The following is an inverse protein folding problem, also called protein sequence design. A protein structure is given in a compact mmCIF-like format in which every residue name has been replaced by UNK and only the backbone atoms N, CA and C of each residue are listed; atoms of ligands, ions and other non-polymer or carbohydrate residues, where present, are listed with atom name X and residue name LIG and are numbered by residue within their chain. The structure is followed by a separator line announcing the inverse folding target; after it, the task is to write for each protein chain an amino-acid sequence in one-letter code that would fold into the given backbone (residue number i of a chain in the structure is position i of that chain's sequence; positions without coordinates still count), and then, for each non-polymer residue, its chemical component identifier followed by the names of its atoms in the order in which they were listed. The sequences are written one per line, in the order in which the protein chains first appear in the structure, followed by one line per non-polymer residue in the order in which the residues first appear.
data_IF_699679808623
#
_entry.id   IF_699679808623
#
_cell.length_a   1.000
_cell.length_b   1.000
_cell.length_c   1.000
_cell.angle_alpha   90.00
_cell.angle_beta   90.00
_cell.angle_gamma   90.00
#
_symmetry.space_group_name_H-M   'P 1'
#
loop_
_entity.id
_entity.type
_entity.pdbx_description
1 polymer ?
#
# COMPACT_ATOMS: atom_id res chain seq x y z
N UNK A 1 -20.38 24.70 -1.21
CA UNK A 1 -19.14 25.10 -1.63
C UNK A 1 -18.04 25.00 -1.06
N UNK A 2 -18.33 25.06 0.13
CA UNK A 2 -16.96 24.84 1.33
C UNK A 2 -17.48 23.28 1.70
N UNK A 3 -18.60 22.87 2.21
CA UNK A 3 -19.01 21.54 2.62
C UNK A 3 -18.46 20.61 1.48
N UNK A 4 -18.77 20.51 -0.18
CA UNK A 4 -17.84 20.07 -0.70
C UNK A 4 -16.57 19.74 -0.82
N UNK A 5 -15.87 20.82 -1.05
CA UNK A 5 -14.57 21.16 -0.99
C UNK A 5 -13.87 20.63 0.31
N UNK A 6 -14.62 20.53 1.45
CA UNK A 6 -13.73 19.74 2.78
C UNK A 6 -14.56 18.13 2.71
N UNK A 7 -15.54 17.77 1.69
CA UNK A 7 -15.68 16.27 1.68
C UNK A 7 -14.71 15.29 0.79
N UNK A 8 -15.18 14.24 0.48
CA UNK A 8 -14.47 13.19 -0.01
C UNK A 8 -13.12 14.08 -1.12
N UNK A 9 -12.29 12.54 -1.37
CA UNK A 9 -11.57 13.56 -2.53
C UNK A 9 -11.54 12.19 -3.58
N UNK A 10 -11.49 12.47 -5.06
CA UNK A 10 -11.57 11.91 -5.97
C UNK A 10 -10.37 11.62 -6.17
N UNK A 11 -9.94 10.81 -6.46
CA UNK A 11 -7.79 9.81 -6.05
C UNK A 11 -8.25 8.76 -7.60
N UNK A 12 -7.33 9.78 -8.38
CA UNK A 12 -7.20 9.09 -9.64
C UNK A 12 -5.58 9.19 -10.13
N UNK A 13 -4.42 8.67 -9.72
CA UNK A 13 -3.43 8.72 -9.98
C UNK A 13 -2.50 7.99 -10.90
N UNK A 14 -2.00 8.33 -11.81
CA UNK A 14 -1.36 7.22 -12.41
C UNK A 14 -0.81 6.13 -11.65
N UNK A 15 -0.61 5.25 -11.86
CA UNK A 15 0.18 4.24 -11.00
C UNK A 15 1.93 3.99 -11.34
N UNK A 16 2.17 4.75 -12.79
CA UNK A 16 3.11 4.81 -13.15
C UNK A 16 3.70 6.17 -13.15
N UNK A 17 5.43 6.48 -13.22
CA UNK A 17 5.73 7.84 -12.94
C UNK A 17 5.74 8.68 -14.64
N UNK A 18 5.58 7.53 -15.34
CA UNK A 18 6.16 8.11 -16.79
C UNK A 18 4.57 8.06 -17.28
N UNK A 19 3.93 8.84 -17.42
CA UNK A 19 2.36 8.56 -18.17
C UNK A 19 2.65 8.37 -19.50
N UNK A 20 1.73 7.21 -19.61
CA UNK A 20 1.47 6.62 -21.13
C UNK A 20 2.95 5.30 -20.78
N UNK A 21 3.39 4.67 -19.90
CA UNK A 21 4.09 3.78 -19.37
C UNK A 21 3.48 2.85 -18.62
N UNK A 22 3.57 1.26 -18.75
CA UNK A 22 3.08 0.82 -17.57
C UNK A 22 4.50 0.59 -16.27
N UNK A 23 5.55 0.37 -16.58
CA UNK A 23 6.48 0.70 -15.47
C UNK A 23 7.87 1.72 -15.50
N UNK A 24 8.14 2.02 -14.80
CA UNK A 24 7.84 1.68 -12.88
C UNK A 24 7.01 2.02 -12.53
N UNK A 25 6.32 1.21 -12.11
CA UNK A 25 5.11 1.74 -11.11
C UNK A 25 6.00 2.45 -9.58
N UNK A 26 4.92 3.57 -9.28
CA UNK A 26 5.30 4.52 -7.87
C UNK A 26 5.37 3.27 -6.94
N UNK A 27 4.86 2.31 -6.80
CA UNK A 27 5.10 1.32 -5.43
C UNK A 27 6.80 0.40 -5.86
N UNK A 28 7.31 0.22 -6.45
CA UNK A 28 8.99 -0.41 -6.90
C UNK A 28 9.12 1.08 -6.69
N UNK A 29 9.62 2.37 -7.07
CA UNK A 29 10.16 3.26 -7.19
C UNK A 29 10.57 3.89 -5.62
N UNK A 30 9.05 3.31 -4.82
CA UNK A 30 9.38 4.36 -3.28
C UNK A 30 9.76 2.71 -2.09
N UNK A 31 9.62 1.41 -3.04
CA UNK A 31 10.40 0.88 -2.21
C UNK A 31 11.60 0.78 -2.70
N UNK A 32 12.25 0.86 -3.74
CA UNK A 32 13.91 0.91 -3.86
C UNK A 32 14.70 2.44 -2.99
N UNK A 33 13.32 3.38 -3.07
CA UNK A 33 14.23 4.52 -2.51
C UNK A 33 13.99 4.26 -0.78
N UNK A 34 13.34 3.26 -0.33
CA UNK A 34 13.36 2.68 1.44
C UNK A 34 14.67 2.36 1.34
N UNK A 35 15.01 1.26 0.32
CA UNK A 35 16.56 0.69 0.84
C UNK A 35 17.30 1.54 0.87
N UNK A 36 17.61 2.72 -0.27
CA UNK A 36 18.81 3.76 -0.68
C UNK A 36 18.78 4.74 1.14
N UNK A 37 17.64 5.14 1.13
CA UNK A 37 17.37 5.66 2.43
C UNK A 37 17.73 5.13 3.95
N UNK A 38 17.40 4.25 3.61
CA UNK A 38 17.77 3.30 4.93
C UNK A 38 19.12 3.13 5.01
N UNK A 39 19.90 2.60 4.25
CA UNK A 39 21.57 2.50 3.89
C UNK A 39 21.75 3.45 4.35
N UNK A 40 21.95 4.96 3.84
CA UNK A 40 22.49 6.39 4.83
C UNK A 40 22.01 6.30 5.49
N UNK A 41 20.58 5.69 6.24
CA UNK A 41 21.01 6.35 7.68
C UNK A 41 21.45 5.29 8.48
N UNK A 42 21.36 3.79 8.24
CA UNK A 42 22.11 2.97 8.63
C UNK A 42 24.06 3.45 8.84
N UNK A 43 24.54 3.86 7.76
CA UNK A 43 26.09 4.37 7.63
C UNK A 43 26.11 5.54 8.55
N UNK A 44 25.06 6.40 8.87
CA UNK A 44 25.05 7.15 9.93
C UNK A 44 25.13 6.99 11.09
N UNK A 45 24.23 5.76 11.45
CA UNK A 45 23.97 4.96 12.87
C UNK A 45 25.77 4.09 13.14
N UNK A 46 26.46 3.79 11.87
CA UNK A 46 27.58 2.84 12.13
C UNK A 46 28.75 3.62 12.56
N UNK A 47 28.45 5.25 11.62
CA UNK A 47 29.60 6.14 12.55
C UNK A 47 29.49 6.71 13.51
N UNK A 48 28.07 7.47 14.17
CA UNK A 48 27.90 7.35 15.66
C UNK A 48 28.49 6.44 16.49
N UNK A 49 28.04 5.39 16.13
CA UNK A 49 28.12 4.62 17.22
C UNK A 49 29.94 3.84 17.13
N UNK A 50 30.40 4.24 16.29
CA UNK A 50 31.94 3.98 15.98
C UNK A 50 32.16 2.54 15.51
N UNK A 51 31.03 2.08 14.84
CA UNK A 51 31.47 1.39 13.72
C UNK A 51 31.95 1.43 12.54
N UNK A 52 32.45 0.39 11.85
CA UNK A 52 32.96 0.21 10.95
C UNK A 52 31.82 0.71 9.52
N UNK A 53 31.96 1.98 8.85
CA UNK A 53 30.39 1.88 7.71
C UNK A 53 30.40 0.83 6.57
N UNK A 54 32.07 0.46 6.28
CA UNK A 54 31.54 -0.18 4.81
C UNK A 54 30.55 -1.95 5.69
N UNK A 55 30.87 -1.89 6.59
CA UNK A 55 29.83 -3.07 7.02
C UNK A 55 28.45 -3.20 6.41
N UNK A 56 28.02 -1.37 6.40
CA UNK A 56 26.85 -1.53 5.89
C UNK A 56 26.37 -2.05 4.35
N UNK A 57 27.64 -1.79 3.82
CA UNK A 57 27.11 -2.32 2.31
C UNK A 57 26.99 -3.91 2.09
N UNK A 58 28.08 -4.62 3.09
CA UNK A 58 27.40 -6.27 3.40
C UNK A 58 26.00 -6.42 3.92
N UNK A 59 25.84 -5.38 4.67
CA UNK A 59 24.81 -5.81 5.60
C UNK A 59 23.20 -5.80 4.57
N UNK A 60 23.29 -4.76 3.43
CA UNK A 60 22.63 -4.42 2.77
C UNK A 60 22.48 -5.29 1.17
N UNK A 61 23.49 -5.57 1.45
CA UNK A 61 23.36 -6.75 0.34
C UNK A 61 22.32 -7.78 0.51
N UNK A 62 22.72 -8.24 2.03
CA UNK A 62 21.85 -9.52 3.18
C UNK A 62 20.58 -9.28 2.77
N UNK A 63 20.57 -7.96 3.07
CA UNK A 63 18.92 -7.48 3.42
C UNK A 63 18.41 -7.32 1.61
N UNK A 64 18.82 -6.87 0.46
CA UNK A 64 17.96 -6.89 -0.84
C UNK A 64 17.68 -8.72 -1.30
N UNK A 65 18.95 -9.31 -0.84
CA UNK A 65 18.88 -10.90 -1.24
C UNK A 65 17.42 -11.53 -0.57
N UNK A 66 17.79 -11.39 0.82
CA UNK A 66 16.43 -11.75 1.64
C UNK A 66 15.38 -11.48 1.41
N UNK A 67 14.76 -10.21 1.04
CA UNK A 67 14.36 -9.35 0.76
C UNK A 67 13.32 -10.09 -0.73
N UNK A 68 14.06 -10.64 -1.68
CA UNK A 68 14.15 -11.12 -3.08
C UNK A 68 13.53 -12.72 -3.02
N UNK A 69 14.95 -13.29 -2.72
CA UNK A 69 14.64 -14.64 -2.21
C UNK A 69 13.79 -15.09 -1.26
N UNK A 70 13.36 -14.49 -0.02
CA UNK A 70 13.04 -14.99 1.27
C UNK A 70 11.00 -14.74 0.56
N UNK A 71 10.71 -13.78 -0.09
CA UNK A 71 9.58 -13.07 -0.55
C UNK A 71 8.79 -14.12 -1.47
N UNK A 72 9.70 -14.38 -2.58
CA UNK A 72 9.86 -15.32 -3.54
C UNK A 72 9.35 -16.78 -2.93
N UNK A 73 10.23 -17.06 -1.66
CA UNK A 73 10.02 -18.37 -1.39
C UNK A 73 8.77 -18.66 -0.98
N UNK A 74 8.71 -17.33 -0.18
CA UNK A 74 7.31 -17.20 0.77
C UNK A 74 5.83 -17.60 -0.13
N UNK A 75 6.49 -17.09 -1.33
CA UNK A 75 5.03 -17.24 -1.70
C UNK A 75 4.89 -18.76 -2.93
N UNK A 76 6.13 -19.43 -3.42
CA UNK A 76 6.11 -20.52 -3.61
C UNK A 76 5.49 -21.70 -2.67
N UNK A 77 6.41 -21.29 -1.72
CA UNK A 77 5.87 -22.23 -0.91
C UNK A 77 3.96 -22.39 -0.03
N UNK A 78 3.70 -21.36 0.37
CA UNK A 78 2.43 -20.80 0.53
C UNK A 78 1.31 -20.89 -0.13
N UNK A 79 1.13 -20.10 -1.76
CA UNK A 79 0.29 -19.81 -2.05
C UNK A 79 -0.04 -20.55 -3.50
N UNK A 80 1.13 -21.55 -4.15
CA UNK A 80 0.90 -21.62 -5.14
C UNK A 80 2.13 -23.52 -5.27
N UNK A 81 2.18 -24.10 -4.29
CA UNK A 81 3.46 -25.33 -4.07
C UNK A 81 3.15 -26.19 -5.58
N UNK A 82 1.75 -26.53 -5.97
CA UNK A 82 2.23 -27.25 -6.94
C UNK A 82 2.11 -26.91 -8.01
N UNK A 83 2.15 -25.47 -8.62
CA UNK A 83 2.86 -24.33 -9.57
C UNK A 83 4.06 -25.03 -9.96
N UNK A 84 4.38 -24.51 -8.73
CA UNK A 84 6.36 -24.45 -9.10
C UNK A 84 7.05 -25.52 -8.69
N UNK A 85 6.58 -26.14 -8.12
CA UNK A 85 7.03 -27.54 -8.04
C UNK A 85 6.59 -28.68 -9.59
N UNK A 86 5.92 -28.25 -10.45
CA UNK A 86 5.78 -28.66 -11.50
C UNK A 86 6.82 -28.22 -12.99
N UNK A 87 7.11 -26.95 -12.64
CA UNK A 87 7.96 -25.96 -13.29
C UNK A 87 9.13 -25.18 -12.13
N UNK A 88 9.66 -25.78 -11.43
CA UNK A 88 10.83 -24.97 -10.82
C UNK A 88 11.85 -23.89 -11.57
N UNK A 89 11.55 -23.56 -12.98
CA UNK A 89 11.97 -22.81 -13.59
C UNK A 89 11.37 -21.45 -13.08
N UNK A 90 9.79 -21.42 -13.17
CA UNK A 90 9.10 -20.27 -13.08
C UNK A 90 9.36 -19.59 -11.73
N UNK A 91 10.24 -20.44 -11.00
CA UNK A 91 10.96 -20.25 -9.01
C UNK A 91 11.57 -18.41 -9.20
N UNK A 92 12.63 -19.04 -10.15
CA UNK A 92 13.45 -17.45 -10.96
C UNK A 92 13.15 -16.14 -11.64
N UNK A 93 11.39 -16.31 -11.97
CA UNK A 93 11.02 -15.16 -12.68
C UNK A 93 10.26 -14.45 -11.73
N UNK A 94 10.93 -13.83 -10.92
CA UNK A 94 10.41 -12.61 -9.63
C UNK A 94 9.76 -11.37 -10.48
N UNK A 95 9.59 -11.47 -11.50
CA UNK A 95 9.52 -9.88 -12.34
C UNK A 95 8.14 -10.40 -12.51
N UNK A 96 7.64 -11.33 -12.32
CA UNK A 96 6.00 -11.84 -12.87
C UNK A 96 5.39 -11.80 -11.56
N UNK A 97 5.95 -11.17 -10.76
CA UNK A 97 4.92 -10.88 -9.02
C UNK A 97 5.03 -12.40 -8.68
N UNK A 98 4.29 -12.14 -7.90
CA UNK A 98 4.17 -13.54 -6.82
C UNK A 98 5.45 -13.59 -5.48
N UNK A 99 5.42 -12.58 -4.72
CA UNK A 99 6.10 -12.03 -3.82
C UNK A 99 5.30 -11.86 -2.08
N UNK A 100 5.36 -12.91 -1.31
CA UNK A 100 4.89 -12.82 0.29
C UNK A 100 5.74 -12.13 1.02
N UNK A 101 5.25 -11.01 1.37
CA UNK A 101 6.03 -10.48 2.61
C UNK A 101 5.89 -11.36 3.80
N UNK A 102 5.04 -12.19 4.71
CA UNK A 102 5.63 -13.06 5.80
C UNK A 102 7.12 -13.94 5.18
N UNK A 103 7.43 -14.33 3.86
CA UNK A 103 8.32 -15.31 3.19
C UNK A 103 9.42 -13.77 3.49
N UNK A 104 9.41 -13.11 3.15
CA UNK A 104 10.62 -11.84 3.01
C UNK A 104 10.99 -11.52 4.69
N UNK A 105 9.81 -11.30 5.41
CA UNK A 105 10.19 -11.04 7.03
C UNK A 105 11.17 -12.30 7.67
N UNK A 106 10.87 -13.55 7.25
CA UNK A 106 11.35 -14.16 7.63
C UNK A 106 12.78 -14.68 6.97
N UNK A 107 13.01 -14.49 5.75
CA UNK A 107 14.33 -14.34 5.25
C UNK A 107 15.49 -13.24 5.43
N UNK A 108 14.56 -11.95 6.12
CA UNK A 108 15.12 -10.76 6.63
C UNK A 108 15.90 -11.36 8.27
N UNK A 109 15.30 -11.86 8.74
CA UNK A 109 15.65 -12.18 10.01
C UNK A 109 16.19 -13.41 10.15
N UNK A 110 16.72 -14.19 9.51
CA UNK A 110 17.48 -15.10 8.83
C UNK A 110 18.86 -14.86 8.31
N UNK A 111 18.94 -13.78 7.28
CA UNK A 111 19.83 -13.03 7.00
C UNK A 111 20.87 -12.28 7.86
N UNK A 112 19.72 -10.92 8.53
CA UNK A 112 20.58 -10.47 10.24
C UNK A 112 21.12 -11.59 10.96
N UNK A 113 20.65 -13.03 11.19
CA UNK A 113 21.44 -13.79 12.22
C UNK A 113 22.78 -14.18 11.39
N UNK A 114 22.69 -14.35 10.16
CA UNK A 114 23.71 -15.18 9.17
C UNK A 114 24.64 -13.81 9.29
N UNK A 115 23.91 -13.05 9.13
CA UNK A 115 25.19 -11.60 8.83
C UNK A 115 25.74 -11.17 9.82
N UNK A 116 25.40 -11.67 11.26
CA UNK A 116 26.10 -11.21 12.51
C UNK A 116 26.65 -12.30 12.94
N UNK A 117 26.18 -12.91 12.75
CA UNK A 117 27.44 -14.24 12.83
C UNK A 117 29.03 -14.57 12.35
N UNK A 118 28.86 -13.87 11.01
CA UNK A 118 29.66 -13.90 9.94
C UNK A 118 30.37 -12.54 9.92
N UNK A 119 29.79 -11.57 10.67
CA UNK A 119 30.41 -10.46 10.74
C UNK A 119 31.28 -9.75 12.45
N UNK A 120 32.22 -10.43 12.57
CA UNK A 120 33.16 -9.99 14.06
C UNK A 120 32.49 -8.93 14.25
N UNK A 121 31.95 -8.71 16.05
CA UNK A 121 32.10 -7.71 16.00
C UNK A 121 30.31 -7.02 16.27
N UNK A 122 29.62 -7.32 15.26
CA UNK A 122 27.89 -7.31 15.29
C UNK A 122 27.06 -8.22 16.28
N UNK A 123 27.05 -8.13 17.04
CA UNK A 123 25.61 -8.58 17.87
C UNK A 123 24.40 -8.31 17.12
N UNK A 124 23.29 -9.72 16.73
CA UNK A 124 22.66 -9.53 15.96
C UNK A 124 21.17 -8.75 16.71
N UNK A 125 21.14 -8.92 18.09
CA UNK A 125 19.99 -7.49 18.77
C UNK A 125 20.51 -6.34 18.31
N UNK A 126 21.43 -6.08 18.56
CA UNK A 126 21.98 -4.70 18.26
C UNK A 126 21.42 -3.99 16.68
N UNK A 127 22.00 -5.28 15.99
CA UNK A 127 21.85 -4.65 14.38
C UNK A 127 20.53 -4.74 13.73
N UNK A 128 19.58 -5.48 14.48
CA UNK A 128 18.32 -5.75 14.30
C UNK A 128 17.61 -4.37 14.82
N UNK A 129 17.97 -3.91 15.90
CA UNK A 129 17.79 -2.94 17.03
C UNK A 129 17.88 -1.77 15.90
N UNK A 130 18.40 -1.55 15.19
CA UNK A 130 18.95 -0.30 13.66
C UNK A 130 18.38 -0.58 12.91
N UNK A 131 18.32 -2.01 12.22
CA UNK A 131 17.34 -1.65 11.09
C UNK A 131 15.85 -1.84 11.44
N UNK A 132 15.32 -2.33 12.56
CA UNK A 132 13.80 -2.08 12.35
C UNK A 132 13.30 0.05 12.64
N UNK A 133 14.05 0.80 13.09
CA UNK A 133 14.44 2.13 12.32
C UNK A 133 14.00 2.14 11.26
N UNK A 134 14.98 1.84 10.02
CA UNK A 134 14.68 2.04 8.86
C UNK A 134 13.80 1.02 8.11
N UNK A 135 13.40 -0.04 8.71
CA UNK A 135 12.27 -0.72 8.18
C UNK A 135 10.87 0.37 8.54
N UNK A 136 10.67 0.85 9.94
CA UNK A 136 9.31 1.40 10.46
C UNK A 136 9.23 2.74 8.69
N UNK A 137 10.37 3.74 8.37
CA UNK A 137 10.30 4.88 7.39
C UNK A 137 10.41 3.84 6.37
N UNK A 138 11.11 2.86 5.74
CA UNK A 138 10.21 2.33 4.49
C UNK A 138 9.21 1.57 4.12
N UNK A 139 8.74 1.15 5.47
CA UNK A 139 6.87 0.38 5.47
C UNK A 139 6.05 1.87 5.64
N UNK A 140 6.45 2.73 5.79
CA UNK A 140 5.78 4.23 5.38
C UNK A 140 6.12 4.74 3.98
N UNK A 141 6.71 4.34 3.63
CA UNK A 141 7.13 4.40 1.52
C UNK A 141 6.47 3.46 1.07
N UNK A 142 6.12 2.49 1.35
CA UNK A 142 5.36 1.11 1.25
C UNK A 142 3.93 1.52 0.71
N UNK A 143 3.04 1.69 1.97
CA UNK A 143 2.32 2.42 2.36
C UNK A 143 1.69 3.50 1.26
N UNK A 144 2.31 4.80 1.51
CA UNK A 144 2.10 5.72 0.14
C UNK A 144 2.27 4.94 -1.05
N UNK A 145 3.04 4.03 -1.40
CA UNK A 145 3.76 3.71 -2.80
C UNK A 145 1.71 2.67 -2.98
N UNK A 146 1.15 1.96 -2.06
CA UNK A 146 0.08 0.90 -2.05
C UNK A 146 -0.95 2.43 -2.34
N UNK A 147 -0.96 3.39 -1.95
CA UNK A 147 -1.99 4.44 -2.33
C UNK A 147 -1.40 4.88 -3.64
N UNK A 148 -0.52 5.13 -4.05
CA UNK A 148 -0.32 5.62 -5.72
C UNK A 148 -0.88 4.39 -6.42
N UNK A 149 -1.06 3.09 -6.18
CA UNK A 149 -1.23 1.90 -7.11
C UNK A 149 -2.99 1.98 -6.39
N UNK A 150 -3.28 3.29 -5.52
CA UNK A 150 -5.09 2.37 -5.53
C UNK A 150 -5.34 1.42 -4.74
N UNK A 151 -4.06 0.70 -4.26
CA UNK A 151 -4.49 -0.37 -3.67
C UNK A 151 -4.16 -1.21 -1.94
N UNK A 152 -5.05 -1.72 -1.29
CA UNK A 152 -5.20 -1.93 0.08
C UNK A 152 -6.05 -1.08 0.62
N UNK A 153 -7.36 -0.83 0.26
CA UNK A 153 -7.99 0.57 0.23
C UNK A 153 -8.44 -0.17 1.41
N UNK A 154 -9.20 0.80 2.54
CA UNK A 154 -10.53 0.53 3.49
C UNK A 154 -11.64 0.44 3.20
N UNK A 155 -12.50 0.16 3.95
CA UNK A 155 -13.93 -0.07 4.12
C UNK A 155 -14.60 1.12 3.43
N UNK A 156 -15.72 1.31 3.57
CA UNK A 156 -17.08 2.55 2.91
C UNK A 156 -16.70 3.20 4.30
N UNK A 157 -16.54 5.27 4.35
CA UNK A 157 -16.47 5.56 5.43
C UNK A 157 -17.83 5.54 6.10
N UNK A 158 -18.91 5.38 5.74
CA UNK A 158 -19.97 5.40 6.23
C UNK A 158 -20.53 7.46 6.64
N UNK A 159 -20.01 8.05 5.32
CA UNK A 159 -20.05 9.68 5.80
C UNK A 159 -19.50 10.51 4.52
N UNK A 160 -19.39 11.74 3.95
CA UNK A 160 -19.07 12.03 3.09
C UNK A 160 -17.63 12.46 2.60
N UNK A 161 -17.28 12.59 3.83
CA UNK A 161 -15.57 11.85 3.91
C UNK A 161 -14.83 11.26 3.76
N UNK A 162 -13.86 10.79 2.53
CA UNK A 162 -12.82 9.80 2.40
C UNK A 162 -12.23 9.80 1.49
N UNK A 163 -11.76 8.89 0.40
CA UNK A 163 -11.26 8.76 -0.94
C UNK A 163 -12.08 8.12 -1.99
N UNK A 164 -12.70 8.51 -3.01
CA UNK A 164 -13.23 7.85 -3.99
C UNK A 164 -11.99 7.31 -5.13
N UNK A 165 -11.53 6.03 -4.77
CA UNK A 165 -10.72 5.05 -5.85
C UNK A 165 -11.12 5.37 -7.00
N UNK A 166 -10.72 6.46 -8.35
CA UNK A 166 -10.98 6.08 -9.27
C UNK A 166 -10.53 5.85 -10.49
N UNK A 167 -9.10 5.28 -9.93
CA UNK A 167 -8.34 4.46 -11.17
C UNK A 167 -8.67 3.45 -11.58
N UNK A 168 -9.76 2.81 -11.22
CA UNK A 168 -10.49 1.49 -11.60
C UNK A 168 -11.78 1.48 -12.49
N UNK A 169 -11.82 2.74 -12.60
CA UNK A 169 -12.71 3.14 -14.02
C UNK A 169 -12.28 3.34 -15.38
N UNK A 170 -10.51 3.80 -15.54
CA UNK A 170 -10.06 3.05 -16.18
C UNK A 170 -9.85 1.68 -16.82
N UNK A 171 -9.56 0.82 -15.74
CA UNK A 171 -9.96 -0.54 -16.13
C UNK A 171 -11.41 -1.01 -16.53
N UNK A 172 -12.46 -0.03 -16.22
CA UNK A 172 -13.85 -0.55 -16.41
C UNK A 172 -13.62 -0.20 -17.81
N UNK A 173 -13.70 1.12 -17.97
CA UNK A 173 -13.99 1.49 -19.16
C UNK A 173 -13.46 0.59 -20.30
N UNK A 174 -11.91 0.42 -20.06
CA UNK A 174 -11.06 -0.72 -20.94
C UNK A 174 -12.04 -1.79 -21.72
N UNK A 175 -12.61 -2.32 -20.80
CA UNK A 175 -13.91 -3.26 -21.58
C UNK A 175 -14.77 -3.35 -22.19
N UNK A 176 -15.20 -2.11 -22.71
CA UNK A 176 -15.98 -1.27 -23.65
C UNK A 176 -15.12 -1.69 -24.83
N UNK A 177 -16.12 -2.04 -25.85
CA UNK A 177 -15.52 -1.79 -27.21
C UNK A 177 -15.32 -0.65 -27.93
N UNK A 178 -15.16 0.74 -27.61
CA UNK A 178 -15.38 1.71 -27.57
C UNK A 178 -13.51 2.38 -27.95
N UNK A 179 -13.32 2.95 -29.17
CA UNK A 179 -12.08 3.54 -28.99
C UNK A 179 -11.25 4.84 -27.92
N UNK A 180 -11.73 4.49 -26.83
CA UNK A 180 -11.47 5.60 -25.70
C UNK A 180 -10.24 6.16 -26.01
N UNK A 181 -9.58 7.32 -26.17
CA UNK A 181 -8.50 8.05 -25.76
C UNK A 181 -7.87 9.01 -24.14
N UNK A 182 -9.10 9.27 -23.55
CA UNK A 182 -8.67 9.78 -22.04
C UNK A 182 -9.93 9.78 -20.99
N UNK A 183 -9.46 9.63 -20.06
CA UNK A 183 -11.05 9.32 -18.68
C UNK A 183 -10.25 10.20 -18.15
N UNK A 184 -11.23 10.89 -17.30
CA UNK A 184 -10.91 11.93 -16.17
C UNK A 184 -12.24 11.75 -14.96
N UNK A 185 -12.18 11.16 -14.41
CA UNK A 185 -13.26 11.03 -13.18
C UNK A 185 -12.95 12.16 -12.20
N UNK A 186 -14.08 12.93 -12.13
CA UNK A 186 -13.62 14.33 -11.09
C UNK A 186 -14.94 14.30 -10.22
N UNK A 187 -15.08 15.39 -9.30
CA UNK A 187 -15.70 15.33 -8.22
C UNK A 187 -16.73 17.03 -8.61
N UNK A 188 -17.85 16.64 -8.88
CA UNK A 188 -18.92 17.82 -9.77
C UNK A 188 -19.17 18.91 -8.49
N UNK A 189 -18.98 19.89 -8.95
CA UNK A 189 -19.45 20.97 -8.30
C UNK A 189 -20.38 21.20 -7.75
N UNK A 190 -21.10 21.06 -9.06
CA UNK A 190 -22.71 21.39 -9.13
C UNK A 190 -23.85 20.41 -8.73
N UNK A 191 -23.17 19.44 -8.08
CA UNK A 191 -23.93 17.98 -7.41
C UNK A 191 -23.85 18.11 -5.88
N UNK A 192 -23.34 19.18 -5.29
CA UNK A 192 -23.13 19.63 -3.81
C UNK A 192 -24.51 18.85 -3.03
N UNK A 193 -25.45 19.50 -3.46
CA UNK A 193 -26.82 19.00 -3.13
C UNK A 193 -27.49 17.53 -2.92
N UNK A 194 -26.40 16.61 -3.78
CA UNK A 194 -26.49 15.00 -3.60
C UNK A 194 -25.66 14.42 -2.56
N UNK A 195 -25.36 14.91 -1.75
CA UNK A 195 -24.10 14.64 -0.34
C UNK A 195 -25.77 14.47 0.77
N UNK A 196 -25.72 13.27 1.05
CA UNK A 196 -26.26 12.36 2.14
C UNK A 196 -26.22 12.00 3.39
N UNK A 197 -24.68 12.05 3.35
CA UNK A 197 -24.02 11.70 4.61
C UNK A 197 -23.26 10.25 5.01
N UNK A 198 -24.00 9.20 3.77
CA UNK A 198 -24.06 8.00 3.79
C UNK A 198 -22.71 7.61 3.27
N UNK A 199 -21.61 8.06 2.98
CA UNK A 199 -20.48 7.55 1.76
C UNK A 199 -20.71 7.58 0.14
N UNK A 200 -21.55 7.72 0.21
CA UNK A 200 -22.22 6.86 -1.22
C UNK A 200 -22.04 9.48 -1.59
N UNK A 201 -21.30 9.25 -2.59
CA UNK A 201 -20.33 10.51 -3.24
C UNK A 201 -20.86 11.00 -4.90
N UNK A 202 -21.35 12.33 -4.88
CA UNK A 202 -21.59 12.72 -6.32
C UNK A 202 -20.03 12.54 -7.20
N UNK A 203 -20.06 11.47 -8.88
CA UNK A 203 -18.76 11.38 -9.20
C UNK A 203 -18.96 11.34 -10.96
N UNK A 204 -18.34 12.26 -11.18
CA UNK A 204 -18.67 12.21 -13.16
C UNK A 204 -17.46 11.64 -13.66
N UNK A 205 -17.51 10.76 -14.47
CA UNK A 205 -16.75 9.92 -15.51
C UNK A 205 -17.32 11.35 -16.87
N UNK A 206 -15.51 11.61 -17.62
CA UNK A 206 -15.53 12.21 -18.26
C UNK A 206 -14.42 11.62 -19.22
N UNK A 207 -14.94 11.35 -20.39
CA UNK A 207 -14.17 10.16 -21.43
C UNK A 207 -14.08 10.60 -22.81
N UNK A 208 -13.15 10.94 -22.99
CA UNK A 208 -12.99 11.16 -25.14
C UNK A 208 -12.97 9.90 -25.48
N UNK A 209 -13.57 10.05 -27.13
CA UNK A 209 -14.07 8.78 -27.71
C UNK A 209 -13.37 9.03 -28.87
N UNK A 210 -12.64 8.57 -29.62
CA UNK A 210 -12.46 8.67 -31.37
C UNK A 210 -13.55 8.46 -31.80
N UNK A 211 -13.76 9.17 -32.73
CA UNK A 211 -15.11 9.33 -33.70
C UNK A 211 -15.04 7.94 -34.88
N UNK A 212 -13.95 7.56 -35.53
CA UNK A 212 -14.28 6.80 -35.65
C UNK A 212 -15.11 6.44 -36.68
N UNK A 213 -15.68 5.49 -36.95
CA UNK A 213 -16.56 4.95 -37.65
C UNK A 213 -18.02 4.80 -37.12
N UNK A 214 -18.26 5.32 -35.87
CA UNK A 214 -19.22 5.03 -35.11
C UNK A 214 -20.54 6.37 -35.62
N UNK A 215 -21.63 6.32 -35.49
CA UNK A 215 -22.44 7.27 -35.45
C UNK A 215 -23.32 7.50 -34.62
N UNK A 216 -23.47 9.22 -34.01
CA UNK A 216 -23.72 9.52 -32.44
C UNK A 216 -24.90 8.89 -31.58
N UNK A 217 -25.53 8.11 -32.44
CA UNK A 217 -26.79 7.03 -32.38
C UNK A 217 -26.22 5.71 -31.96
N UNK A 218 -25.71 5.08 -32.63
CA UNK A 218 -24.80 4.00 -32.43
C UNK A 218 -24.17 3.95 -30.85
N UNK A 219 -22.96 4.97 -30.80
CA UNK A 219 -22.26 4.98 -29.78
C UNK A 219 -23.09 5.31 -27.91
N UNK A 220 -23.98 6.07 -28.17
CA UNK A 220 -25.19 6.35 -27.61
C UNK A 220 -25.40 4.82 -27.06
N UNK A 221 -26.04 4.20 -27.94
CA UNK A 221 -26.90 3.48 -27.53
C UNK A 221 -25.85 1.86 -27.04
N UNK A 222 -25.23 2.01 -27.75
CA UNK A 222 -24.13 0.94 -26.88
C UNK A 222 -22.93 1.38 -25.54
N UNK A 223 -23.27 2.63 -24.96
CA UNK A 223 -22.48 3.54 -23.84
C UNK A 223 -23.81 3.12 -23.33
N UNK A 224 -24.73 3.46 -23.44
CA UNK A 224 -25.69 3.43 -22.02
C UNK A 224 -26.30 1.91 -21.97
N UNK A 225 -26.06 0.70 -22.57
CA UNK A 225 -26.14 -1.06 -22.40
C UNK A 225 -25.18 -1.40 -21.81
N UNK A 226 -23.68 -1.27 -22.58
CA UNK A 226 -22.56 -1.91 -22.08
C UNK A 226 -22.08 -1.54 -20.72
N UNK A 227 -22.07 0.04 -20.79
CA UNK A 227 -21.13 1.00 -19.66
C UNK A 227 -22.44 0.41 -18.23
N UNK A 228 -23.92 0.87 -18.74
CA UNK A 228 -24.46 0.47 -17.46
C UNK A 228 -24.56 -0.33 -16.73
N UNK A 229 -24.32 -1.81 -17.81
CA UNK A 229 -23.81 -3.70 -17.39
C UNK A 229 -22.59 -3.26 -16.75
N UNK A 230 -21.69 -2.75 -17.26
CA UNK A 230 -20.32 -2.74 -16.82
C UNK A 230 -20.13 -1.86 -15.29
N UNK A 231 -21.05 -0.77 -14.82
CA UNK A 231 -21.13 -0.30 -13.85
C UNK A 231 -21.67 -0.57 -12.75
N UNK A 232 -22.83 -1.67 -13.40
CA UNK A 232 -23.55 -2.42 -12.02
C UNK A 232 -23.58 -4.08 -12.05
N UNK A 233 -22.99 -4.77 -12.76
CA UNK A 233 -22.31 -6.09 -12.58
C UNK A 233 -21.31 -6.38 -12.05
N UNK A 234 -20.18 -5.60 -12.85
CA UNK A 234 -18.66 -6.21 -12.26
C UNK A 234 -18.41 -5.99 -10.79
N UNK A 235 -18.43 -6.79 -10.22
CA UNK A 235 -17.50 -6.59 -8.73
C UNK A 235 -16.28 -5.51 -8.82
N UNK A 236 -15.72 -5.71 -9.39
CA UNK A 236 -14.57 -4.45 -9.09
C UNK A 236 -15.38 -3.01 -9.15
N UNK A 237 -16.53 -2.78 -9.84
CA UNK A 237 -17.25 -1.28 -10.01
C UNK A 237 -17.79 -1.46 -8.79
N UNK A 238 -18.68 -2.44 -8.06
CA UNK A 238 -19.12 -2.43 -6.86
C UNK A 238 -18.68 -1.69 -5.85
N UNK A 239 -17.71 -2.39 -6.13
CA UNK A 239 -16.37 -2.18 -4.79
C UNK A 239 -16.16 -0.47 -4.36
N UNK A 240 -15.89 -0.10 -5.76
CA UNK A 240 -15.60 1.63 -5.85
C UNK A 240 -16.62 2.52 -6.32
N UNK A 241 -17.89 1.94 -7.16
CA UNK A 241 -19.04 2.87 -7.64
C UNK A 241 -20.43 2.35 -6.75
N UNK A 242 -21.26 3.19 -6.89
CA UNK A 242 -22.22 3.15 -6.68
C UNK A 242 -23.41 3.40 -7.40
N UNK A 243 -23.48 3.11 -8.70
CA UNK A 243 -24.18 3.42 -9.96
C UNK A 243 -25.94 3.04 -9.46
N UNK A 244 -26.74 3.76 -9.15
CA UNK A 244 -28.18 2.82 -8.99
C UNK A 244 -28.80 1.93 -10.46
N UNK A 245 -28.85 1.23 -10.04
CA UNK A 245 -29.47 -0.51 -10.72
C UNK A 245 -30.37 -0.16 -12.02
N UNK A 246 -31.66 0.57 -11.20
CA UNK A 246 -32.93 0.92 -11.25
C UNK A 246 -33.18 1.91 -12.53
N UNK A 247 -32.19 3.18 -12.20
CA UNK A 247 -32.36 4.50 -12.85
C UNK A 247 -31.37 3.96 -14.18
N UNK A 248 -32.23 4.72 -15.22
CA UNK A 248 -31.10 4.68 -16.28
C UNK A 248 -29.98 5.95 -16.18
N UNK A 249 -29.02 5.28 -16.95
CA UNK A 249 -27.37 5.59 -17.06
C UNK A 249 -27.45 6.88 -17.56
N UNK A 250 -27.11 7.99 -16.84
CA UNK A 250 -26.96 9.61 -16.80
C UNK A 250 -25.68 9.97 -17.37
N UNK A 251 -26.49 10.28 -18.60
CA UNK A 251 -25.16 10.43 -19.94
C UNK A 251 -25.52 11.23 -21.23
N UNK A 252 -24.34 12.21 -21.20
CA UNK A 252 -24.03 12.75 -21.72
C UNK A 252 -23.29 13.03 -23.11
N UNK A 253 -23.28 12.91 -24.04
CA UNK A 253 -22.31 13.32 -25.32
C UNK A 253 -22.19 14.18 -26.10
N UNK A 254 -21.16 14.74 -25.82
CA UNK A 254 -20.66 16.11 -26.95
C UNK A 254 -19.89 15.93 -28.30
N UNK A 255 -20.51 16.63 -29.00
CA UNK A 255 -19.64 16.55 -30.15
C UNK A 255 -18.85 17.51 -30.38
N UNK A 256 -17.25 17.26 -30.45
CA UNK A 256 -16.26 18.72 -30.50
C UNK A 256 -15.75 18.06 -31.69
N UNK A 257 -16.07 17.87 -32.87
CA UNK A 257 -15.53 17.84 -33.79
C UNK A 257 -14.49 17.15 -34.14
N UNK A 258 -13.33 16.55 -33.69
CA UNK A 258 -12.53 15.46 -33.74
C UNK A 258 -12.53 14.21 -32.73
N UNK A 259 -13.68 14.66 -31.99
CA UNK A 259 -13.94 13.59 -30.71
C UNK A 259 -15.27 13.75 -30.42
N UNK A 260 -15.93 12.92 -29.64
CA UNK A 260 -16.77 12.61 -28.56
C UNK A 260 -16.09 12.66 -27.37
N UNK A 261 -16.91 13.69 -26.71
CA UNK A 261 -16.86 13.82 -25.09
C UNK A 261 -18.13 13.48 -24.47
N UNK A 262 -17.94 12.41 -23.75
CA UNK A 262 -18.76 11.81 -23.11
C UNK A 262 -18.68 11.84 -21.73
N UNK A 263 -19.61 12.46 -21.01
CA UNK A 263 -20.24 12.05 -19.52
C UNK A 263 -21.15 11.57 -18.97
N UNK A 264 -20.69 10.51 -18.02
CA UNK A 264 -21.30 9.79 -17.26
C UNK A 264 -21.45 10.53 -15.50
N UNK A 265 -22.64 10.79 -15.10
CA UNK A 265 -22.90 10.98 -13.94
C UNK A 265 -23.34 10.03 -12.71
N UNK A 266 -22.41 9.54 -12.07
CA UNK A 266 -22.32 8.18 -11.37
C UNK A 266 -21.76 8.70 -9.93
N UNK A 267 -22.07 7.70 -9.04
CA UNK A 267 -21.82 7.90 -7.69
C UNK A 267 -20.45 7.23 -7.17
N UNK A 268 -19.48 7.68 -6.61
CA UNK A 268 -18.60 6.72 -6.04
C UNK A 268 -18.29 6.66 -4.92
N UNK A 269 -17.62 5.22 -4.06
CA UNK A 269 -17.76 4.94 -2.35
C UNK A 269 -16.59 5.68 -1.79
N UNK A 270 -17.24 6.59 -0.48
CA UNK A 270 -16.31 7.40 0.18
C UNK A 270 -15.26 6.54 1.33
N UNK A 271 -14.08 5.74 1.18
CA UNK A 271 -13.16 4.91 1.48
C UNK A 271 -12.75 5.26 2.68
N UNK A 272 -12.20 4.34 3.52
CA UNK A 272 -11.06 4.95 4.72
C UNK A 272 -9.70 4.73 3.75
N UNK A 273 -9.18 5.86 3.69
CA UNK A 273 -7.71 6.00 3.33
C UNK A 273 -6.39 5.63 4.38
N UNK A 274 -6.48 3.75 4.23
CA UNK A 274 -6.35 3.23 5.77
C UNK A 274 -4.76 3.16 4.98
N UNK A 275 -3.98 3.48 3.46
CA UNK A 275 -3.12 3.79 3.17
C UNK A 275 -1.91 4.92 4.04
N UNK A 276 -2.81 6.13 4.25
CA UNK A 276 -2.07 7.07 4.65
C UNK A 276 -2.27 6.95 6.45
N UNK A 277 -3.24 6.38 6.75
CA UNK A 277 -3.49 6.22 8.07
C UNK A 277 -2.16 5.19 8.75
N UNK A 278 -2.00 3.97 8.03
CA UNK A 278 -0.63 3.14 8.10
C UNK A 278 0.69 3.64 7.95
N UNK A 279 1.16 4.47 6.57
CA UNK A 279 2.62 5.21 6.25
C UNK A 279 2.47 6.44 7.63
N UNK A 280 1.22 7.46 7.91
CA UNK A 280 1.72 8.43 8.74
C UNK A 280 1.92 7.54 10.10
N UNK A 281 1.53 7.05 10.76
CA UNK A 281 2.06 5.77 11.85
C UNK A 281 3.28 5.51 11.79
N UNK A 282 3.50 4.89 11.11
CA UNK A 282 4.90 4.33 10.28
C UNK A 282 6.23 5.51 10.57
N UNK A 283 5.81 6.38 9.81
CA UNK A 283 6.58 7.87 9.74
C UNK A 283 6.76 8.18 10.98
N UNK A 284 5.57 8.20 11.62
CA UNK A 284 5.91 9.27 13.76
C UNK A 284 6.65 8.03 14.17
N UNK A 285 6.22 6.81 14.43
CA UNK A 285 6.98 5.45 14.79
C UNK A 285 8.58 5.47 14.24
N UNK A 286 8.95 5.90 13.04
CA UNK A 286 10.60 5.45 12.91
C UNK A 286 11.14 7.20 13.35
N UNK A 287 10.40 8.59 13.19
CA UNK A 287 10.50 9.12 14.42
C UNK A 287 10.94 8.98 15.72
N UNK A 288 10.31 8.44 16.22
CA UNK A 288 10.18 8.33 17.73
C UNK A 288 11.25 7.43 17.79
N UNK A 289 11.45 6.00 17.39
CA UNK A 289 12.83 5.49 16.94
C UNK A 289 13.64 5.56 16.73
N UNK A 290 14.01 6.52 16.29
CA UNK A 290 15.02 7.46 15.62
C UNK A 290 15.19 8.47 16.96
N UNK A 291 14.60 9.15 17.62
CA UNK A 291 14.97 10.45 18.63
C UNK A 291 15.19 9.45 19.90
N UNK A 292 15.03 8.38 20.06
CA UNK A 292 15.27 7.73 21.34
C UNK A 292 16.79 7.47 20.76
N UNK A 293 17.14 6.90 19.85
CA UNK A 293 18.33 6.13 19.26
C UNK A 293 19.17 7.10 19.66
N UNK A 294 18.53 8.46 18.71
CA UNK A 294 19.24 9.88 18.49
C UNK A 294 20.34 9.85 20.16
N UNK A 295 19.34 10.06 21.08
CA UNK A 295 19.63 10.36 22.32
C UNK A 295 20.47 9.46 23.25
N UNK A 296 20.34 7.82 23.10
CA UNK A 296 20.72 7.35 23.74
C UNK A 296 21.80 6.78 22.66
N UNK A 297 22.17 6.02 21.76
CA UNK A 297 22.75 5.47 21.00
C UNK A 297 23.25 4.48 21.60
N UNK A 298 24.22 3.72 21.62
CA UNK A 298 25.44 2.75 22.05
C UNK A 298 24.96 2.47 23.62
N UNK A 299 24.71 3.06 24.48
CA UNK A 299 23.90 2.86 25.98
C UNK A 299 22.51 2.12 26.01
N UNK A 300 21.97 2.08 24.61
CA UNK A 300 20.67 1.47 24.40
C UNK A 300 20.98 -0.01 24.85
N UNK A 301 19.88 -0.26 25.55
CA UNK A 301 19.97 -2.65 25.78
C UNK A 301 19.79 -2.66 24.54
N UNK A 302 20.27 -3.84 24.08
CA UNK A 302 19.72 -4.54 23.24
C UNK A 302 18.86 -5.55 23.54
N UNK A 303 18.16 -4.99 22.06
CA UNK A 303 16.25 -5.51 21.72
C UNK A 303 15.12 -4.60 22.28
N UNK A 304 15.57 -3.51 22.76
CA UNK A 304 14.82 -2.06 23.28
C UNK A 304 14.36 -1.55 22.16
N UNK A 305 14.89 -1.56 20.78
CA UNK A 305 13.70 -0.36 20.01
C UNK A 305 13.60 -1.60 18.79
N UNK A 306 13.74 -2.92 18.65
CA UNK A 306 13.04 -4.11 18.14
C UNK A 306 11.51 -3.89 19.22
N UNK A 307 11.56 -4.26 20.20
CA UNK A 307 10.33 -4.19 21.62
C UNK A 307 9.20 -3.17 21.17
N UNK A 308 9.89 -2.22 20.73
CA UNK A 308 9.17 -0.36 20.71
C UNK A 308 8.33 -0.73 19.13
N UNK A 309 9.36 -1.23 18.18
CA UNK A 309 9.14 -1.17 17.08
C UNK A 309 7.63 -2.25 17.37
N UNK A 310 8.14 -3.33 17.25
CA UNK A 310 6.98 -4.62 17.12
C UNK A 310 5.77 -4.19 18.26
N UNK A 311 5.66 -3.43 18.96
CA UNK A 311 4.28 -3.04 19.85
C UNK A 311 3.73 -1.87 19.38
N UNK A 312 4.44 -0.73 18.99
CA UNK A 312 3.90 0.27 17.79
C UNK A 312 3.05 -0.22 16.76
N UNK A 313 4.35 -0.92 15.51
CA UNK A 313 3.78 -0.98 14.52
C UNK A 313 2.63 -1.84 14.29
N UNK A 314 2.66 -3.38 15.16
CA UNK A 314 1.94 -3.99 15.13
C UNK A 314 0.55 -4.03 15.84
N UNK A 315 0.73 -3.02 16.96
CA UNK A 315 -0.63 -2.76 17.50
C UNK A 315 -1.41 -1.56 16.93
N UNK A 316 -0.34 -0.67 16.32
CA UNK A 316 -1.48 0.26 15.20
C UNK A 316 -2.21 -0.53 13.86
N UNK A 317 -1.13 -1.52 13.26
CA UNK A 317 -1.57 -2.46 12.80
C UNK A 317 -3.23 -2.71 12.85
N UNK A 318 -3.06 -3.85 14.21
CA UNK A 318 -4.54 -4.13 14.92
C UNK A 318 -5.32 -3.17 15.05
N UNK A 319 -5.19 -1.84 15.19
CA UNK A 319 -6.28 -0.93 15.30
C UNK A 319 -6.58 -0.40 13.61
N UNK A 320 -5.61 -0.48 13.13
CA UNK A 320 -6.28 -0.18 11.46
C UNK A 320 -6.64 -1.23 10.81
N UNK A 321 -6.57 -2.21 10.95
CA UNK A 321 -7.30 -3.45 10.32
C UNK A 321 -8.95 -3.80 10.47
N UNK A 322 -9.46 -2.91 11.44
CA UNK A 322 -11.06 -2.64 11.61
C UNK A 322 -11.65 -2.20 10.45
N UNK A 323 -10.57 -1.19 9.77
CA UNK A 323 -11.26 0.14 8.96
C UNK A 323 -10.49 -0.46 7.23
N UNK A 324 -9.98 -2.09 7.31
CA UNK A 324 -9.67 -2.65 6.20
C UNK A 324 -10.81 -3.39 5.78
N UNK A 325 -10.99 -3.98 4.28
CA UNK A 325 -11.40 -5.18 3.27
C UNK A 325 -10.80 -6.16 3.93
N UNK A 326 -11.38 -7.15 4.04
CA UNK A 326 -10.92 -8.66 4.03
C UNK A 326 -10.40 -9.01 2.83
N UNK A 327 -9.30 -9.41 2.51
CA UNK A 327 -8.41 -9.26 1.51
C UNK A 327 -9.03 -10.93 1.38
N UNK A 328 -9.28 -11.99 1.69
CA UNK A 328 -9.94 -13.19 1.73
C UNK A 328 -11.39 -13.40 2.09
N UNK A 329 -11.82 -14.33 1.34
CA UNK A 329 -13.14 -14.72 1.94
C UNK A 329 -13.31 -15.20 3.46
N UNK A 330 -12.20 -16.41 3.40
CA UNK A 330 -12.46 -16.85 4.93
C UNK A 330 -12.39 -15.92 5.57
N UNK A 331 -11.78 -14.70 5.85
CA UNK A 331 -11.41 -13.87 6.85
C UNK A 331 -13.32 -13.39 7.48
N UNK A 332 -14.21 -13.14 6.39
CA UNK A 332 -15.80 -12.75 6.73
C UNK A 332 -16.08 -13.68 7.93
N UNK A 333 -15.44 -14.71 7.99
CA UNK A 333 -16.25 -15.86 8.99
C UNK A 333 -15.37 -15.65 10.23
N UNK A 334 -14.27 -15.00 10.47
CA UNK A 334 -13.18 -14.85 11.84
C UNK A 334 -13.99 -13.47 12.30
N UNK A 335 -14.03 -13.57 13.87
CA UNK A 335 -13.93 -12.28 14.05
C UNK A 335 -12.96 -11.01 14.77
N UNK A 336 -11.67 -11.72 14.72
CA UNK A 336 -10.74 -11.11 13.78
C UNK A 336 -9.70 -11.87 12.51
N UNK A 337 -9.49 -10.39 11.60
CA UNK A 337 -8.85 -10.95 10.35
C UNK A 337 -7.39 -11.06 10.94
N UNK A 338 -6.92 -11.91 9.65
CA UNK A 338 -5.16 -12.30 9.85
C UNK A 338 -4.41 -11.47 10.02
N UNK A 339 -4.73 -10.53 9.97
CA UNK A 339 -3.64 -9.24 10.18
C UNK A 339 -3.90 -8.60 11.52
N UNK A 340 -5.21 -9.09 12.29
CA UNK A 340 -4.84 -8.39 13.76
C UNK A 340 -4.76 -10.00 14.42
N UNK A 341 -4.83 -11.39 14.07
CA UNK A 341 -4.30 -12.62 14.67
C UNK A 341 -3.07 -12.69 14.44
N UNK A 342 -2.16 -12.10 13.51
CA UNK A 342 -0.82 -12.53 13.47
C UNK A 342 -0.19 -11.12 14.12
N UNK A 343 -1.17 -9.91 14.96
CA UNK A 343 -0.65 -8.87 15.61
C UNK A 343 -0.08 -9.57 17.16
N UNK A 344 -0.83 -10.10 17.27
CA UNK A 344 -1.10 -10.15 19.08
C UNK A 344 0.26 -10.75 19.62
N UNK A 345 0.80 -12.37 18.77
CA UNK A 345 1.93 -12.80 19.40
C UNK A 345 3.32 -11.80 19.50
N UNK A 346 3.39 -10.78 17.87
CA UNK A 346 4.40 -10.42 17.98
C UNK A 346 4.23 -8.85 18.55
N UNK A 347 2.90 -8.51 19.08
CA UNK A 347 2.95 -7.16 20.44
C UNK A 347 3.44 -7.90 21.58
N UNK A 348 2.84 -9.21 22.09
CA UNK A 348 3.46 -10.31 23.04
C UNK A 348 5.15 -9.73 23.00
N UNK A 349 5.36 -10.66 22.26
CA UNK A 349 7.01 -10.58 22.39
C UNK A 349 8.05 -9.30 22.19
N UNK A 350 7.38 -8.59 22.24
CA UNK A 350 7.70 -6.73 22.06
C UNK A 350 7.40 -6.46 23.43
N UNK A 351 6.44 -6.58 23.98
CA UNK A 351 6.35 -6.67 25.50
C UNK A 351 7.57 -6.91 26.25
N UNK A 352 7.93 -8.34 26.00
CA UNK A 352 8.98 -8.87 26.67
C UNK A 352 10.15 -8.55 26.25
N UNK A 353 10.28 -8.20 25.15
CA UNK A 353 11.73 -7.73 24.70
C UNK A 353 12.15 -5.90 25.67
N UNK A 354 10.65 -5.33 25.96
CA UNK A 354 10.81 -4.19 26.19
C UNK A 354 11.16 -4.57 27.77
N UNK A 355 10.64 -5.29 28.79
CA UNK A 355 10.71 -5.67 29.78
C UNK A 355 12.12 -5.96 30.44
N UNK A 356 12.38 -7.03 29.25
CA UNK A 356 13.44 -7.76 29.59
C UNK A 356 14.77 -6.51 29.25
N UNK A 357 14.36 -5.65 28.70
CA UNK A 357 15.72 -4.31 28.45
C UNK A 357 15.69 -3.24 29.22
N UNK A 358 14.40 -3.36 30.38
CA UNK A 358 14.30 -2.38 31.30
C UNK A 358 14.81 -3.00 32.21
N UNK A 359 14.92 -4.46 32.69
CA UNK A 359 15.95 -5.28 33.91
C UNK A 359 17.32 -4.64 33.78
N UNK A 360 17.75 -4.89 32.46
CA UNK A 360 19.54 -4.81 31.60
C UNK A 360 19.61 -3.29 32.52
N UNK A 361 18.74 -2.32 32.43
CA UNK A 361 18.95 -0.91 32.31
C UNK A 361 19.79 0.06 30.80
N UNK A 362 20.37 1.23 31.24
CA UNK A 362 21.58 1.64 30.31
C UNK A 362 22.68 1.09 30.24
N UNK A 363 23.67 1.23 28.83
CA UNK A 363 24.74 0.80 29.20
C UNK A 363 25.73 1.61 29.48
N UNK A 364 26.77 1.56 30.64
CA UNK A 364 27.83 2.76 30.74
C UNK A 364 28.20 3.29 29.51
N UNK A 365 28.53 4.83 29.80
CA UNK A 365 29.11 5.72 28.42
C UNK A 365 30.32 4.88 29.00
N UNK A 366 30.59 4.75 26.72
CA UNK A 366 32.05 4.60 26.98
C UNK A 366 32.89 5.71 27.13
N UNK A 367 33.71 5.93 27.78
CA UNK A 367 34.59 6.93 27.84
C UNK A 367 35.77 6.99 26.98
#
# INVERSE_FOLDING_TARGET
MLELILSYIVWDPSPSIIPGWERPPWYSILFALGFIISQQVMIYFFKKEGQNPELVDKLTIYMVLATIIGARLGHVLFYEPARYLSDPIEILKVWEGGLASHGAAIGILFALWLYAKRTPGQDYLWVVDRIVIVTAMTGALIRFGNLMNSEIGGKDTLSDNGIVYAWHTEELLSTLKVPIISIDPYKPADRASELTGNGIVPLNIAFEINKGSYSLEDLENTLRRDLKYALTQFNSSKQYLAEPVEAPLNLSIEDKGSYYLATVKTFGRAKHPTQIYESLSYFVIFLILFAIWYKYKERLPNGILLGIFLVTVFGMRFVWEFFKENQVEFEDSLQFNMGQILSVPLVAIGIFLIARALKMGLKPEKS
#
